data_IF_172029346462
#
_entry.id   IF_172029346462
#
_cell.length_a   1.000
_cell.length_b   1.000
_cell.length_c   1.000
_cell.angle_alpha   90.00
_cell.angle_beta   90.00
_cell.angle_gamma   90.00
#
_symmetry.space_group_name_H-M   'P 1'
#
loop_
_entity.id
_entity.type
_entity.pdbx_description
1 polymer ?
#
# COMPACT_ATOMS: atom_id res chain seq x y z
N UNK A 1 -45.24 -21.19 38.99
CA UNK A 1 -44.26 -20.72 38.71
C UNK A 1 -43.48 -20.90 37.51
N UNK A 2 -43.36 -20.21 36.22
CA UNK A 2 -42.44 -20.62 34.96
C UNK A 2 -42.45 -19.44 34.46
N UNK A 3 -42.40 -18.14 34.86
CA UNK A 3 -41.75 -17.02 34.27
C UNK A 3 -40.85 -16.20 34.54
N UNK A 4 -40.01 -16.88 35.37
CA UNK A 4 -38.90 -16.15 35.68
C UNK A 4 -37.09 -16.57 34.92
N UNK A 5 -37.00 -17.42 33.80
CA UNK A 5 -35.94 -17.87 33.37
C UNK A 5 -35.72 -17.63 31.94
N UNK A 6 -37.33 -17.55 30.89
CA UNK A 6 -37.26 -16.65 29.89
C UNK A 6 -36.69 -15.20 30.22
N UNK A 7 -36.88 -14.61 30.78
CA UNK A 7 -36.54 -13.07 31.01
C UNK A 7 -34.79 -12.87 30.56
N UNK A 8 -34.22 -14.07 31.93
CA UNK A 8 -32.66 -13.53 31.63
C UNK A 8 -32.15 -14.47 30.55
N UNK A 9 -32.68 -15.32 29.81
CA UNK A 9 -31.96 -16.13 28.78
C UNK A 9 -32.30 -14.82 27.20
N UNK A 10 -33.35 -14.36 27.40
CA UNK A 10 -33.41 -13.28 26.81
C UNK A 10 -32.42 -12.02 26.76
N UNK A 11 -32.66 -11.63 27.93
CA UNK A 11 -31.31 -10.22 28.39
C UNK A 11 -30.09 -10.74 28.27
N UNK A 12 -29.63 -11.96 28.49
CA UNK A 12 -27.99 -12.72 27.65
C UNK A 12 -28.03 -12.65 26.50
N UNK A 13 -28.69 -12.81 25.32
CA UNK A 13 -29.03 -13.07 24.31
C UNK A 13 -28.97 -11.71 23.58
N UNK A 14 -30.01 -10.79 24.53
CA UNK A 14 -29.73 -9.37 23.25
C UNK A 14 -28.39 -9.00 23.94
N UNK A 15 -27.85 -8.83 25.24
CA UNK A 15 -26.83 -8.55 25.52
C UNK A 15 -25.27 -9.33 24.67
N UNK A 16 -25.29 -10.46 24.02
CA UNK A 16 -24.55 -10.90 23.55
C UNK A 16 -24.28 -10.61 22.20
N UNK A 17 -25.91 -10.21 21.34
CA UNK A 17 -25.93 -9.49 20.12
C UNK A 17 -25.47 -7.98 20.17
N UNK A 18 -25.62 -7.40 21.16
CA UNK A 18 -25.09 -6.24 21.47
C UNK A 18 -24.03 -5.90 21.47
N UNK A 19 -23.23 -6.80 21.80
CA UNK A 19 -21.43 -7.24 22.16
C UNK A 19 -20.77 -7.23 20.73
N UNK A 20 -21.93 -7.80 20.09
CA UNK A 20 -21.08 -8.70 18.22
C UNK A 20 -20.98 -7.19 17.44
N UNK A 21 -22.64 -6.34 17.91
CA UNK A 21 -22.42 -5.25 16.77
C UNK A 21 -21.46 -4.07 17.04
N UNK A 22 -19.73 -4.34 17.13
CA UNK A 22 -18.95 -3.85 16.92
C UNK A 22 -18.93 -3.84 15.33
N UNK A 23 -19.29 -3.20 14.58
CA UNK A 23 -19.36 -2.94 12.82
C UNK A 23 -18.21 -2.95 12.40
N UNK A 24 -17.95 -4.40 11.77
CA UNK A 24 -16.63 -4.60 10.58
C UNK A 24 -16.31 -3.36 10.02
N UNK A 25 -15.18 -2.42 10.29
CA UNK A 25 -14.90 -1.51 9.91
C UNK A 25 -15.17 -1.31 8.32
N UNK A 26 -15.92 -0.63 7.96
CA UNK A 26 -16.01 -0.86 6.52
C UNK A 26 -15.05 -0.15 5.16
N UNK A 27 -15.19 -0.33 4.13
CA UNK A 27 -14.19 -0.02 2.97
C UNK A 27 -13.92 1.42 3.09
N UNK A 28 -15.33 2.19 2.99
CA UNK A 28 -14.68 3.80 3.21
C UNK A 28 -14.01 3.86 4.61
N UNK A 29 -14.54 3.31 5.54
CA UNK A 29 -13.23 3.90 6.56
C UNK A 29 -11.99 3.23 6.36
N UNK A 30 -11.44 2.70 5.61
CA UNK A 30 -10.49 1.99 5.32
C UNK A 30 -9.81 3.13 4.59
N UNK A 31 -10.67 3.75 3.18
CA UNK A 31 -10.04 4.60 2.55
C UNK A 31 -9.84 6.27 3.04
N UNK A 32 -11.08 6.50 4.04
CA UNK A 32 -10.71 7.71 5.17
C UNK A 32 -9.12 7.42 5.85
N UNK A 33 -9.06 5.93 6.37
CA UNK A 33 -7.92 6.28 7.16
C UNK A 33 -6.84 5.73 6.91
N UNK A 34 -6.72 5.84 5.15
CA UNK A 34 -5.47 5.20 4.65
C UNK A 34 -4.02 5.63 4.73
N UNK A 35 -3.63 6.88 5.90
CA UNK A 35 -2.46 8.00 6.30
C UNK A 35 -1.91 6.85 7.17
N UNK A 36 -2.75 6.10 7.77
CA UNK A 36 -3.12 5.54 8.86
C UNK A 36 -1.78 4.20 8.77
N UNK A 37 -2.26 3.61 7.39
CA UNK A 37 -1.68 2.58 7.26
C UNK A 37 -0.35 1.97 6.60
N UNK A 38 0.35 3.31 6.82
CA UNK A 38 1.89 3.36 6.75
C UNK A 38 2.38 3.01 8.65
N UNK A 39 1.39 2.81 9.19
CA UNK A 39 1.85 2.28 10.77
C UNK A 39 1.64 0.92 11.02
N UNK A 40 1.09 0.43 10.09
CA UNK A 40 0.73 -1.02 9.99
C UNK A 40 1.66 -1.92 10.01
N UNK A 41 2.77 -1.85 9.71
CA UNK A 41 3.83 -2.20 9.36
C UNK A 41 5.05 -1.43 10.16
N UNK A 42 5.92 -1.88 11.14
CA UNK A 42 7.29 -1.00 11.60
C UNK A 42 8.26 -1.55 10.64
N UNK A 43 8.18 -1.65 9.05
CA UNK A 43 9.15 -1.88 8.01
C UNK A 43 10.12 -0.65 8.15
N UNK A 44 11.05 -0.98 7.65
CA UNK A 44 12.10 0.17 7.43
C UNK A 44 12.07 0.27 5.76
N UNK A 45 12.09 1.96 5.25
CA UNK A 45 11.66 2.30 4.17
C UNK A 45 12.88 2.14 3.33
N UNK A 46 12.41 1.54 2.22
CA UNK A 46 13.33 0.87 1.10
C UNK A 46 13.29 2.18 0.33
N UNK A 47 12.43 3.28 0.24
CA UNK A 47 12.65 4.45 -0.64
C UNK A 47 12.86 5.65 0.67
N UNK A 48 13.44 7.07 0.15
CA UNK A 48 13.35 7.95 1.22
C UNK A 48 11.97 8.44 0.29
N UNK A 49 10.86 8.39 0.99
CA UNK A 49 9.65 9.78 0.45
C UNK A 49 9.60 10.97 1.72
N UNK A 50 10.55 11.36 2.20
CA UNK A 50 10.66 12.73 2.17
C UNK A 50 10.64 13.70 1.28
N UNK A 51 9.95 14.34 1.19
CA UNK A 51 9.27 15.50 -0.11
C UNK A 51 8.68 15.07 -1.07
N UNK A 52 7.68 13.75 -0.99
CA UNK A 52 6.86 13.04 -1.79
C UNK A 52 6.08 14.29 -2.06
N UNK A 53 5.60 14.62 -0.79
CA UNK A 53 4.33 15.53 -0.59
C UNK A 53 4.28 17.08 -2.04
N UNK A 54 5.98 17.63 -1.33
CA UNK A 54 5.94 19.27 -2.24
C UNK A 54 6.27 18.51 -3.73
N UNK A 55 7.00 17.47 -4.01
CA UNK A 55 6.83 16.87 -5.37
C UNK A 55 5.67 16.73 -5.50
N UNK A 56 4.80 15.69 -5.36
CA UNK A 56 3.32 15.89 -6.11
C UNK A 56 2.63 17.39 -5.88
N UNK A 57 2.58 17.72 -5.20
CA UNK A 57 2.24 19.44 -4.98
C UNK A 57 2.71 20.28 -6.09
N UNK A 58 4.15 20.22 -6.49
CA UNK A 58 4.71 20.93 -7.94
C UNK A 58 4.26 20.60 -8.85
N UNK A 59 3.55 19.20 -9.31
CA UNK A 59 3.39 19.09 -11.03
C UNK A 59 1.59 19.91 -10.90
N UNK A 60 1.92 19.85 -12.40
CA UNK A 60 0.90 20.28 -12.86
C UNK A 60 -0.40 18.92 -13.57
N UNK A 61 -1.78 19.10 -13.64
CA UNK A 61 -2.46 18.34 -14.28
C UNK A 61 -3.57 17.84 -12.87
N UNK A 62 -4.12 16.69 -13.70
CA UNK A 62 -5.45 16.11 -12.46
C UNK A 62 -3.97 15.40 -11.15
N UNK A 63 -5.09 15.20 -10.22
CA UNK A 63 -4.79 13.94 -9.11
C UNK A 63 -3.76 12.94 -9.52
N UNK A 64 -4.26 12.11 -10.73
CA UNK A 64 -3.35 10.70 -11.13
C UNK A 64 -1.82 11.45 -11.85
N UNK A 65 -2.21 12.29 -12.58
CA UNK A 65 -0.79 13.05 -13.31
C UNK A 65 0.21 13.40 -12.23
N UNK A 66 -0.61 14.44 -11.35
CA UNK A 66 0.38 14.82 -9.97
C UNK A 66 0.93 13.45 -9.77
N UNK A 67 0.32 12.65 -8.99
CA UNK A 67 1.13 11.50 -8.69
C UNK A 67 2.49 11.27 -9.12
N UNK A 68 2.33 10.47 -10.66
CA UNK A 68 3.03 9.58 -11.24
C UNK A 68 4.57 10.51 -11.69
N UNK A 69 3.94 11.64 -11.68
CA UNK A 69 5.03 13.05 -12.03
C UNK A 69 5.97 13.14 -10.93
N UNK A 70 4.93 13.79 -9.94
CA UNK A 70 5.56 13.98 -8.35
C UNK A 70 6.29 12.53 -8.25
N UNK A 71 6.15 11.38 -8.26
CA UNK A 71 7.08 10.25 -7.96
C UNK A 71 7.96 10.02 -8.82
N UNK A 72 7.91 10.34 -9.61
CA UNK A 72 9.00 10.20 -10.95
C UNK A 72 9.75 10.94 -10.42
N UNK A 73 10.30 12.46 -10.16
CA UNK A 73 10.82 13.34 -9.49
C UNK A 73 11.49 13.02 -8.51
N UNK A 74 10.34 12.72 -7.48
CA UNK A 74 11.54 12.31 -6.51
C UNK A 74 12.24 10.63 -6.57
N UNK A 75 12.08 10.05 -7.36
CA UNK A 75 12.94 8.89 -7.70
C UNK A 75 14.22 9.26 -8.16
N UNK A 76 13.75 10.38 -9.18
CA UNK A 76 15.22 10.93 -10.29
C UNK A 76 16.27 11.84 -9.41
N UNK A 77 15.35 12.66 -8.38
CA UNK A 77 16.51 13.22 -7.35
C UNK A 77 17.46 12.58 -6.43
N UNK A 78 17.08 11.29 -6.26
CA UNK A 78 17.54 9.84 -5.75
C UNK A 78 18.29 9.13 -6.73
N UNK A 79 18.19 9.68 -8.02
CA UNK A 79 19.00 8.32 -8.90
C UNK A 79 18.62 7.42 -8.86
N UNK A 80 17.39 6.51 -8.66
CA UNK A 80 16.91 5.40 -8.73
C UNK A 80 16.25 5.21 -9.76
N UNK A 81 15.65 6.47 -10.82
CA UNK A 81 14.98 6.10 -12.36
C UNK A 81 15.48 7.68 -12.68
N UNK A 82 15.96 6.85 -14.28
CA UNK A 82 16.49 8.32 -15.32
C UNK A 82 15.45 8.78 -16.04
N UNK A 83 16.17 9.67 -17.06
CA UNK A 83 15.15 10.32 -17.64
C UNK A 83 13.83 9.42 -18.12
N UNK A 84 14.30 8.77 -19.29
CA UNK A 84 13.25 7.65 -19.84
C UNK A 84 12.53 6.75 -18.86
N UNK A 85 12.49 6.68 -17.48
CA UNK A 85 12.19 6.20 -16.82
C UNK A 85 12.26 4.48 -16.51
N UNK A 86 13.65 4.47 -16.71
CA UNK A 86 14.38 3.07 -16.45
C UNK A 86 14.52 2.91 -14.90
N UNK A 87 14.48 2.23 -14.36
CA UNK A 87 14.46 2.01 -12.48
C UNK A 87 16.01 1.29 -12.29
N UNK A 88 17.03 1.80 -11.50
CA UNK A 88 18.00 1.81 -11.00
C UNK A 88 17.49 0.21 -10.01
N UNK A 89 17.76 -1.02 -10.25
CA UNK A 89 17.74 -1.67 -9.39
C UNK A 89 18.79 -1.96 -7.90
N UNK A 90 20.14 -1.97 -8.53
CA UNK A 90 20.86 -1.79 -8.02
C UNK A 90 20.95 -0.73 -6.67
N UNK A 91 20.79 0.52 -7.39
CA UNK A 91 20.30 1.44 -5.99
C UNK A 91 19.34 1.39 -5.16
N UNK A 92 18.30 0.88 -5.62
CA UNK A 92 17.49 0.50 -4.68
C UNK A 92 17.72 -0.40 -3.52
N UNK A 93 18.48 -1.57 -4.02
CA UNK A 93 19.06 -2.56 -3.16
C UNK A 93 20.03 -2.44 -2.09
N UNK A 94 20.65 -1.14 -2.72
CA UNK A 94 21.78 -0.72 -1.84
C UNK A 94 21.37 0.65 -0.58
N UNK A 95 20.05 0.71 -0.88
CA UNK A 95 19.26 1.41 0.20
C UNK A 95 19.15 0.29 1.49
N UNK A 96 19.09 -1.07 1.05
CA UNK A 96 18.63 -2.08 2.03
C UNK A 96 20.01 -2.64 2.86
N UNK A 97 21.02 -2.36 2.57
CA UNK A 97 22.15 -2.75 3.30
C UNK A 97 21.88 -2.66 4.66
N UNK A 98 21.60 -1.13 4.83
CA UNK A 98 21.54 -1.46 6.63
C UNK A 98 20.66 -1.89 7.40
N UNK A 99 19.52 -2.67 6.37
CA UNK A 99 18.28 -3.35 7.87
C UNK A 99 18.81 -4.94 7.85
N UNK A 100 18.49 -5.53 8.89
CA UNK A 100 18.58 -6.65 9.45
C UNK A 100 18.37 -8.06 8.15
N UNK A 101 18.85 -9.14 8.25
CA UNK A 101 18.97 -9.99 7.37
C UNK A 101 17.87 -10.38 7.08
N UNK A 102 16.22 -10.30 8.10
CA UNK A 102 15.00 -10.71 7.23
C UNK A 102 14.56 -9.43 6.79
N UNK A 103 14.79 -8.49 7.04
CA UNK A 103 14.04 -7.16 5.78
C UNK A 103 15.15 -6.86 5.01
N UNK A 104 16.22 -7.27 4.93
CA UNK A 104 16.58 -6.99 3.59
C UNK A 104 16.34 -7.92 2.51
N UNK A 105 16.35 -9.11 3.17
CA UNK A 105 15.82 -10.68 2.35
C UNK A 105 14.22 -9.66 1.33
N UNK A 106 13.55 -9.66 2.52
CA UNK A 106 12.15 -9.41 2.05
C UNK A 106 11.61 -7.89 1.00
N UNK A 107 12.99 -6.87 1.70
CA UNK A 107 13.20 -5.75 0.56
C UNK A 107 13.25 -5.89 -0.96
N UNK A 108 15.02 -6.92 -0.66
CA UNK A 108 15.27 -7.10 -2.49
C UNK A 108 14.25 -7.97 -3.13
N UNK A 109 13.63 -9.32 -2.33
CA UNK A 109 12.27 -9.73 -3.18
C UNK A 109 11.91 -8.90 -3.46
N UNK A 110 11.22 -8.01 -2.47
CA UNK A 110 10.16 -7.03 -3.13
C UNK A 110 10.31 -5.99 -4.15
N UNK A 111 11.67 -5.77 -4.30
CA UNK A 111 12.14 -4.86 -5.00
C UNK A 111 12.11 -5.45 -6.49
N UNK A 112 12.87 -6.83 -6.18
CA UNK A 112 12.84 -7.53 -8.22
C UNK A 112 11.55 -8.07 -8.27
N UNK A 113 10.24 -8.32 -7.66
CA UNK A 113 9.51 -8.52 -8.00
C UNK A 113 8.26 -7.44 -8.38
N UNK A 114 8.65 -6.50 -7.90
CA UNK A 114 8.00 -5.30 -8.02
C UNK A 114 8.80 -4.23 -9.43
N UNK A 115 10.00 -4.62 -9.61
CA UNK A 115 10.82 -4.44 -10.97
C UNK A 115 9.87 -4.87 -12.26
N UNK A 116 10.07 -6.61 -12.28
CA UNK A 116 9.79 -7.29 -13.27
C UNK A 116 7.99 -6.71 -13.32
N UNK A 117 6.72 -6.46 -12.19
CA UNK A 117 5.57 -6.41 -12.74
C UNK A 117 5.37 -5.40 -13.11
N UNK A 118 6.12 -4.24 -12.82
CA UNK A 118 6.08 -2.72 -13.36
C UNK A 118 6.27 -2.69 -14.79
N UNK A 119 7.35 -3.61 -15.01
CA UNK A 119 7.69 -4.28 -16.55
C UNK A 119 6.92 -4.12 -16.98
N UNK A 120 6.06 -5.61 -16.95
CA UNK A 120 5.04 -6.04 -17.53
C UNK A 120 3.76 -5.12 -17.55
N UNK A 121 3.78 -4.27 -16.61
CA UNK A 121 2.63 -3.24 -17.04
C UNK A 121 2.85 -2.09 -17.92
N UNK A 122 4.30 -1.67 -17.88
CA UNK A 122 4.67 -0.37 -18.88
C UNK A 122 4.39 -1.21 -20.24
N UNK A 123 5.01 -2.62 -20.58
CA UNK A 123 4.52 -3.54 -21.86
C UNK A 123 3.29 -3.76 -22.29
N UNK A 124 2.23 -3.78 -21.47
CA UNK A 124 0.91 -3.87 -21.48
C UNK A 124 -0.01 -2.54 -21.94
N UNK A 125 0.71 -1.87 -21.41
CA UNK A 125 0.54 -0.19 -22.04
C UNK A 125 0.83 0.44 -23.06
N UNK A 126 2.30 -0.02 -23.58
CA UNK A 126 2.57 0.30 -24.52
C UNK A 126 1.75 -0.18 -25.75
N UNK A 127 1.49 -1.31 -25.72
CA UNK A 127 0.39 -2.22 -26.94
C UNK A 127 -0.65 -1.50 -26.59
N UNK A 128 -1.12 -0.76 -25.75
CA UNK A 128 -2.51 -0.41 -25.73
C UNK A 128 -1.98 1.35 -25.97
N UNK A 129 -1.31 1.46 -26.62
CA UNK A 129 -1.39 3.12 -27.13
C UNK A 129 -0.02 3.81 -26.03
N UNK A 130 0.89 3.30 -25.28
CA UNK A 130 1.57 4.32 -24.39
C UNK A 130 0.96 4.54 -22.93
N UNK A 131 1.77 5.19 -22.25
CA UNK A 131 1.69 6.10 -20.91
C UNK A 131 1.07 7.23 -21.61
N UNK A 132 -0.05 7.89 -21.12
CA UNK A 132 -0.57 9.28 -21.40
C UNK A 132 -0.46 9.62 -20.35
N UNK A 133 -0.13 11.22 -20.54
CA UNK A 133 0.99 12.16 -19.25
C UNK A 133 2.19 12.74 -19.85
N UNK A 134 2.32 13.28 -18.87
CA UNK A 134 3.76 14.63 -19.38
C UNK A 134 4.87 13.89 -18.61
N UNK A 135 5.04 12.78 -17.90
CA UNK A 135 5.36 11.71 -17.08
C UNK A 135 5.60 10.09 -17.12
N UNK A 136 6.85 9.71 -17.19
CA UNK A 136 6.49 8.29 -17.42
C UNK A 136 6.19 7.75 -16.00
N UNK A 137 5.13 6.59 -15.77
CA UNK A 137 4.83 6.49 -14.97
C UNK A 137 4.95 5.30 -14.28
N UNK A 138 6.25 4.47 -14.61
CA UNK A 138 6.97 3.77 -14.11
C UNK A 138 7.43 3.31 -12.59
N UNK A 139 7.61 4.86 -12.09
CA UNK A 139 8.45 5.22 -10.75
C UNK A 139 7.07 4.62 -9.88
N UNK A 140 6.00 5.68 -10.44
CA UNK A 140 4.61 5.61 -9.65
C UNK A 140 4.15 4.30 -9.53
N UNK A 141 3.85 3.31 -10.29
CA UNK A 141 3.56 1.73 -10.48
C UNK A 141 4.58 0.95 -9.48
N UNK A 142 5.91 0.97 -9.93
CA UNK A 142 6.97 0.82 -8.91
C UNK A 142 6.58 0.72 -7.62
N UNK A 143 6.84 2.44 -7.25
CA UNK A 143 6.56 2.65 -5.49
C UNK A 143 5.08 1.99 -5.02
N UNK A 144 4.18 2.13 -5.96
CA UNK A 144 2.70 1.34 -5.48
C UNK A 144 2.95 0.19 -5.59
N UNK A 145 3.69 -0.39 -6.25
CA UNK A 145 4.43 -2.22 -6.18
C UNK A 145 4.71 -2.00 -4.60
N UNK A 146 5.94 -1.58 -4.46
CA UNK A 146 6.41 -1.70 -3.40
C UNK A 146 5.69 -2.05 -1.91
N UNK A 147 4.92 -0.77 -1.84
CA UNK A 147 3.84 -0.19 -0.78
C UNK A 147 3.19 -1.59 -0.22
N UNK A 148 2.53 -2.21 -1.74
CA UNK A 148 1.51 -3.76 -1.49
C UNK A 148 2.78 -4.72 -0.62
N UNK A 149 3.90 -5.13 -1.48
CA UNK A 149 4.67 -5.79 -1.26
C UNK A 149 5.27 -6.11 0.34
N UNK A 150 5.41 -4.56 0.86
CA UNK A 150 5.98 -4.34 2.19
C UNK A 150 4.33 -4.83 2.96
N UNK A 151 3.49 -4.11 3.33
CA UNK A 151 2.20 -4.49 3.79
C UNK A 151 1.97 -6.51 3.49
N UNK A 152 2.16 -6.75 2.53
CA UNK A 152 1.47 -8.24 2.24
C UNK A 152 2.79 -9.31 3.03
N UNK A 153 3.62 -9.16 3.04
CA UNK A 153 5.46 -9.40 3.41
C UNK A 153 5.63 -8.97 5.16
N UNK A 154 4.94 -8.28 5.44
CA UNK A 154 5.28 -7.99 6.89
C UNK A 154 5.42 -8.93 7.93
N UNK A 155 6.65 -9.09 8.31
CA UNK A 155 6.46 -9.73 9.35
C UNK A 155 5.47 -10.35 11.09
N UNK A 156 4.99 -11.18 11.48
CA UNK A 156 3.75 -11.20 11.98
C UNK A 156 4.25 -10.33 13.23
N UNK A 157 5.84 -10.56 13.67
CA UNK A 157 6.40 -9.79 15.48
C UNK A 157 6.19 -8.03 14.95
N UNK A 158 6.11 -7.75 13.52
CA UNK A 158 6.10 -6.34 13.09
C UNK A 158 5.02 -6.12 12.78
N UNK A 159 4.02 -6.40 12.64
CA UNK A 159 2.74 -6.39 12.56
C UNK A 159 1.82 -5.86 13.57
N UNK A 160 1.08 -4.49 13.16
CA UNK A 160 -0.25 -4.29 13.98
C UNK A 160 -1.58 -4.94 13.77
N UNK A 161 -2.28 -5.61 14.71
CA UNK A 161 -3.45 -6.30 14.48
C UNK A 161 -4.36 -5.66 14.79
N UNK A 162 -4.19 -4.44 14.77
CA UNK A 162 -5.48 -3.46 14.40
C UNK A 162 -6.46 -3.75 13.06
N UNK A 163 -7.53 -3.73 13.71
CA UNK A 163 -8.37 -3.86 12.71
C UNK A 163 -8.74 -3.34 11.25
N UNK A 164 -7.89 -2.03 11.31
CA UNK A 164 -7.76 -1.33 9.80
C UNK A 164 -6.42 -1.71 9.29
N UNK A 165 -5.56 -2.94 9.77
CA UNK A 165 -4.28 -3.58 9.87
C UNK A 165 -4.65 -4.77 8.94
N UNK A 166 -5.66 -5.26 9.83
CA UNK A 166 -5.69 -6.58 9.32
C UNK A 166 -6.69 -6.43 8.02
N UNK A 167 -8.00 -5.45 7.85
CA UNK A 167 -8.40 -5.47 6.63
C UNK A 167 -7.37 -4.96 5.73
N UNK A 168 -6.62 -3.93 5.73
CA UNK A 168 -5.74 -3.72 4.85
C UNK A 168 -4.12 -5.37 4.16
N UNK A 169 -4.19 -5.59 5.23
CA UNK A 169 -3.64 -7.30 4.64
C UNK A 169 -4.66 -8.37 3.82
N UNK A 170 -5.56 -7.80 4.16
CA UNK A 170 -6.50 -8.67 3.55
C UNK A 170 -7.29 -8.92 2.08
N UNK A 171 -6.76 -7.20 1.95
CA UNK A 171 -6.76 -6.82 0.27
C UNK A 171 -8.33 -6.87 -0.41
N UNK A 172 -9.35 -7.03 0.92
CA UNK A 172 -10.81 -7.08 0.70
C UNK A 172 -10.91 -5.75 -0.15
N UNK A 173 -10.72 -4.16 0.88
CA UNK A 173 -10.71 -3.18 0.26
C UNK A 173 -9.81 -2.43 -0.84
N UNK A 174 -9.21 -3.36 -1.88
CA UNK A 174 -8.68 -2.99 -2.81
C UNK A 174 -9.12 -2.58 -4.04
N UNK A 175 -9.61 -1.35 -4.34
CA UNK A 175 -10.67 -0.93 -5.89
C UNK A 175 -10.56 -1.67 -6.65
N UNK A 176 -9.39 -2.29 -7.66
CA UNK A 176 -9.39 -3.04 -8.26
C UNK A 176 -10.42 -4.39 -8.64
N UNK A 177 -11.18 -4.52 -7.34
CA UNK A 177 -12.39 -5.60 -7.44
C UNK A 177 -13.40 -5.11 -7.44
N UNK A 178 -13.88 -4.14 -7.17
CA UNK A 178 -15.28 -3.71 -7.52
C UNK A 178 -15.43 -2.82 -9.39
N UNK A 179 -14.99 -3.72 -10.05
CA UNK A 179 -15.80 -3.45 -11.34
C UNK A 179 -17.76 -3.49 -10.72
N UNK A 180 -17.85 -2.13 -10.79
CA UNK A 180 -19.44 -2.02 -10.70
C UNK A 180 -19.69 -0.95 -11.96
#
# INVERSE_FOLDING_TARGET
MKMSYSHELLFVAMLSAVLHLSSAMDCKEVWERKHETADCCSAPAILNLDNLKSNIEGQEGNKHEKFFCGVHNLMKEQNLVDDEGNLDVDAMKQNTEGFDDEWKQIAQQAIDHCVQKTESMMADMEQRGGPKGQCQPTAGMFLMCLGKASIKNCPADKWNSSELCEKVKSGECDKRGHKH
#
